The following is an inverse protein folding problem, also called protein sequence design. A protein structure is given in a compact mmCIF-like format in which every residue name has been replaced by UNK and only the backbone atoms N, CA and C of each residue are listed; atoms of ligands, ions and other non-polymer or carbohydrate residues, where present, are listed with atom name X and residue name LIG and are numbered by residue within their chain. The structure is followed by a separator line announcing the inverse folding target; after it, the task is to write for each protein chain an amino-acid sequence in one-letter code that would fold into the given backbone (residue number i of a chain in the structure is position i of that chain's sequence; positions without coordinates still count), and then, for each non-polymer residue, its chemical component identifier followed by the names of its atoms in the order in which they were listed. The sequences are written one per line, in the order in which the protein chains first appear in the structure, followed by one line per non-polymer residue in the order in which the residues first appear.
data_IF_427265031143
#
_entry.id   IF_427265031143
#
_cell.length_a   1.000
_cell.length_b   1.000
_cell.length_c   1.000
_cell.angle_alpha   90.00
_cell.angle_beta   90.00
_cell.angle_gamma   90.00
#
_symmetry.space_group_name_H-M   'P 1'
#
loop_
_entity.id
_entity.type
_entity.pdbx_description
1 polymer ?
#
# COMPACT_ATOMS: atom_id res chain seq x y z
N UNK A 1 -6.92 17.57 31.12
CA UNK A 1 -5.44 18.35 30.70
C UNK A 1 -5.41 17.17 29.49
N UNK A 2 -5.38 17.57 28.75
CA UNK A 2 -5.16 16.74 27.06
C UNK A 2 -3.64 16.77 27.30
N UNK A 3 -2.96 15.19 27.09
CA UNK A 3 -2.11 14.98 26.87
C UNK A 3 -1.78 15.15 25.80
N UNK A 4 -1.49 16.18 24.91
CA UNK A 4 -0.80 16.52 23.58
C UNK A 4 0.38 15.35 23.62
N UNK A 5 0.46 14.49 22.60
CA UNK A 5 1.15 13.63 22.11
C UNK A 5 2.76 14.63 21.28
N UNK A 6 4.00 14.44 21.75
CA UNK A 6 4.52 15.14 20.93
C UNK A 6 5.00 15.05 19.39
N UNK A 7 5.09 16.23 18.72
CA UNK A 7 4.80 15.66 17.44
C UNK A 7 6.45 14.95 16.91
N UNK A 8 6.04 13.37 16.74
CA UNK A 8 7.30 12.84 16.24
C UNK A 8 8.00 13.14 14.84
N UNK A 9 9.33 12.80 15.27
CA UNK A 9 10.66 13.57 14.17
C UNK A 9 10.36 12.54 12.30
N UNK A 10 9.75 13.13 11.66
CA UNK A 10 9.77 12.55 10.21
C UNK A 10 11.18 11.89 10.14
N UNK A 11 12.65 12.38 10.51
CA UNK A 11 13.47 11.84 10.21
C UNK A 11 13.60 10.30 10.57
N UNK A 12 12.75 10.06 12.00
CA UNK A 12 12.66 8.94 12.76
C UNK A 12 11.84 7.86 11.58
N UNK A 13 11.22 8.31 10.70
CA UNK A 13 10.21 7.71 10.38
C UNK A 13 8.47 7.38 11.11
N UNK A 14 8.62 8.03 12.23
CA UNK A 14 7.33 7.73 12.92
C UNK A 14 6.69 9.25 13.05
N UNK A 15 5.86 9.57 12.16
CA UNK A 15 4.90 10.54 12.31
C UNK A 15 3.54 9.66 12.39
N UNK A 16 2.63 10.76 13.46
CA UNK A 16 1.41 10.96 13.34
C UNK A 16 0.36 11.05 12.45
N UNK A 17 -0.98 9.85 12.85
CA UNK A 17 -1.39 9.79 11.38
C UNK A 17 -2.36 10.79 10.69
N UNK A 18 -2.07 12.05 11.77
CA UNK A 18 -2.82 13.43 10.60
C UNK A 18 -1.20 13.72 9.82
N UNK A 19 0.10 13.74 10.67
CA UNK A 19 0.78 14.08 10.03
C UNK A 19 1.21 13.37 8.73
N UNK A 20 1.45 12.00 8.59
CA UNK A 20 0.82 11.17 7.50
C UNK A 20 -0.05 11.31 6.11
N UNK A 21 -1.19 11.59 7.12
CA UNK A 21 -2.18 12.11 6.13
C UNK A 21 -1.83 13.79 5.45
N UNK A 22 -1.42 14.47 5.94
CA UNK A 22 -1.14 16.10 5.78
C UNK A 22 0.11 16.03 4.31
N UNK A 23 0.99 14.99 4.80
CA UNK A 23 1.74 14.60 3.87
C UNK A 23 1.90 14.06 2.59
N UNK A 24 0.95 13.18 2.41
CA UNK A 24 0.44 12.73 1.18
C UNK A 24 -0.50 13.29 0.54
N UNK A 25 -1.45 13.87 1.36
CA UNK A 25 -2.45 15.66 0.25
C UNK A 25 -1.10 16.47 -0.17
N UNK A 26 0.11 16.91 0.54
CA UNK A 26 1.11 17.64 -0.16
C UNK A 26 1.35 17.42 -1.63
N UNK A 27 1.75 15.98 -1.40
CA UNK A 27 2.47 15.18 -2.61
C UNK A 27 1.22 14.45 -4.01
N UNK A 28 0.07 14.38 -3.46
CA UNK A 28 -0.32 13.59 -4.52
C UNK A 28 -0.65 13.73 -5.38
N UNK A 29 -0.25 15.49 -5.97
CA UNK A 29 -0.70 15.53 -7.14
C UNK A 29 1.21 15.41 -8.25
N UNK A 30 1.64 15.07 -7.85
CA UNK A 30 3.16 14.66 -7.64
C UNK A 30 3.57 13.00 -7.94
N UNK A 31 2.78 12.97 -7.37
CA UNK A 31 3.16 10.97 -6.49
C UNK A 31 3.46 10.08 -7.53
N UNK A 32 2.35 10.36 -8.63
CA UNK A 32 2.71 8.83 -9.61
C UNK A 32 3.39 8.96 -10.30
N UNK A 33 4.32 10.45 -10.71
CA UNK A 33 5.30 10.61 -11.44
C UNK A 33 6.39 10.59 -10.76
N UNK A 34 6.47 10.69 -9.44
CA UNK A 34 8.00 10.19 -8.61
C UNK A 34 7.76 8.82 -8.74
N UNK A 35 6.54 8.10 -8.10
CA UNK A 35 6.70 6.31 -8.65
C UNK A 35 7.49 6.24 -9.44
N UNK A 36 6.60 6.59 -10.64
CA UNK A 36 7.54 6.08 -12.59
C UNK A 36 8.53 6.21 -12.29
N UNK A 37 9.25 7.32 -12.26
CA UNK A 37 10.46 7.85 -12.35
C UNK A 37 11.48 6.93 -11.17
N UNK A 38 11.15 7.06 -10.13
CA UNK A 38 11.62 6.22 -8.94
C UNK A 38 12.33 4.78 -9.08
N UNK A 39 11.10 3.72 -9.86
CA UNK A 39 10.97 2.51 -10.00
C UNK A 39 11.40 1.97 -11.58
N UNK A 40 11.32 3.43 -12.04
CA UNK A 40 11.58 3.14 -13.95
C UNK A 40 10.70 2.53 -14.46
N UNK A 41 9.11 2.69 -14.21
CA UNK A 41 7.73 2.44 -14.60
C UNK A 41 7.65 0.11 -14.00
N UNK A 42 8.34 -0.14 -13.61
CA UNK A 42 8.08 -1.05 -12.63
C UNK A 42 7.14 -1.71 -12.15
N UNK A 43 6.93 -0.73 -11.51
CA UNK A 43 5.80 -0.88 -10.28
C UNK A 43 4.32 -1.21 -11.10
N UNK A 44 4.32 -0.77 -11.98
CA UNK A 44 3.01 -1.63 -12.57
C UNK A 44 3.24 -3.35 -13.05
N UNK A 45 4.38 -3.64 -13.33
CA UNK A 45 4.03 -4.99 -13.34
C UNK A 45 4.24 -5.75 -11.91
N UNK A 46 4.91 -5.06 -10.47
CA UNK A 46 4.63 -5.65 -9.73
C UNK A 46 3.23 -5.32 -8.82
N UNK A 47 2.29 -4.01 -9.48
CA UNK A 47 0.80 -4.63 -9.26
C UNK A 47 0.05 -5.30 -9.69
N UNK A 48 0.47 -5.42 -10.86
CA UNK A 48 -0.19 -6.81 -12.04
C UNK A 48 0.01 -8.39 -11.17
N UNK A 49 1.54 -8.25 -10.48
CA UNK A 49 1.85 -9.91 -10.00
C UNK A 49 1.15 -10.07 -8.54
N UNK A 50 0.55 -8.67 -7.81
CA UNK A 50 -0.05 -8.64 -6.54
C UNK A 50 -1.44 -9.16 -7.08
N UNK A 51 -2.39 -8.54 -7.89
CA UNK A 51 -3.44 -8.66 -8.61
C UNK A 51 -3.77 -10.04 -8.80
N UNK A 52 -2.65 -10.98 -9.76
CA UNK A 52 -2.41 -12.20 -9.76
C UNK A 52 -2.25 -13.17 -8.61
N UNK A 53 -1.57 -12.64 -7.62
CA UNK A 53 -1.54 -13.09 -6.02
C UNK A 53 -2.68 -13.38 -5.41
N UNK A 54 -3.81 -12.34 -5.50
CA UNK A 54 -5.52 -12.25 -4.81
C UNK A 54 -6.51 -14.07 -5.52
N UNK A 55 -5.86 -14.24 -6.71
CA UNK A 55 -6.39 -14.88 -7.40
C UNK A 55 -8.10 -15.28 -7.92
N UNK A 56 -8.37 -13.36 -7.52
CA UNK A 56 -9.88 -13.43 -7.72
C UNK A 56 -10.55 -13.80 -9.90
N UNK A 57 -11.40 -14.04 -9.08
CA UNK A 57 -12.35 -14.49 -10.44
C UNK A 57 -13.36 -13.22 -10.57
N UNK A 58 -13.45 -13.19 -12.34
CA UNK A 58 -14.73 -12.15 -12.82
C UNK A 58 -15.95 -11.98 -11.86
N UNK A 59 -16.67 -10.88 -10.87
CA UNK A 59 -17.75 -11.25 -10.70
C UNK A 59 -17.81 -10.99 -9.33
N UNK A 60 -16.11 -11.29 -8.72
CA UNK A 60 -15.85 -11.25 -7.62
C UNK A 60 -16.26 -9.84 -6.28
N UNK A 61 -15.52 -9.34 -5.57
CA UNK A 61 -15.66 -8.15 -4.59
C UNK A 61 -14.46 -8.08 -4.12
N UNK A 62 -13.56 -7.01 -4.33
CA UNK A 62 -12.46 -6.80 -3.23
C UNK A 62 -12.13 -5.51 -3.00
N UNK A 63 -10.93 -5.47 -2.00
CA UNK A 63 -10.66 -3.71 -1.20
C UNK A 63 -9.65 -3.67 -1.83
N UNK A 64 -9.19 -2.84 -1.66
CA UNK A 64 -7.63 -1.93 -2.00
C UNK A 64 -7.54 -0.87 -0.88
N UNK A 65 -7.09 -0.99 0.11
CA UNK A 65 -6.53 -0.19 1.02
C UNK A 65 -5.26 0.35 1.23
N UNK A 66 -4.75 1.35 1.86
CA UNK A 66 -4.65 2.56 1.24
C UNK A 66 -3.99 2.32 0.08
N UNK A 67 -5.11 2.67 -0.79
CA UNK A 67 -5.24 2.90 -2.07
C UNK A 67 -4.51 4.14 -3.15
N UNK A 68 -4.39 5.40 -2.25
CA UNK A 68 -3.70 6.19 -2.95
C UNK A 68 -4.50 7.16 -4.34
N UNK A 69 -3.90 7.33 -4.92
CA UNK A 69 -4.20 7.49 -6.53
C UNK A 69 -4.98 6.55 -6.86
N UNK A 70 -5.46 5.29 -6.88
CA UNK A 70 -5.90 4.09 -7.37
C UNK A 70 -5.44 3.29 -8.47
N UNK A 71 -4.20 2.80 -8.65
CA UNK A 71 -3.33 2.55 -9.42
C UNK A 71 -3.54 0.97 -9.34
N UNK A 72 -3.38 0.92 -7.98
CA UNK A 72 -3.85 -1.21 -7.93
C UNK A 72 -5.34 -1.60 -7.77
N UNK A 73 -6.14 -0.44 -7.36
CA UNK A 73 -7.99 -0.41 -7.30
C UNK A 73 -7.78 -0.57 -8.84
N UNK A 74 -7.68 0.26 -10.05
CA UNK A 74 -7.53 -0.49 -11.15
C UNK A 74 -7.40 -1.41 -12.21
N UNK A 75 -6.26 -2.23 -11.66
CA UNK A 75 -5.77 -3.35 -12.00
C UNK A 75 -6.64 -4.42 -11.41
N UNK A 76 -7.13 -4.46 -9.72
CA UNK A 76 -8.50 -5.20 -9.15
C UNK A 76 -9.41 -5.36 -10.37
N UNK A 77 -9.91 -4.15 -10.66
CA UNK A 77 -11.06 -3.67 -11.56
C UNK A 77 -11.11 -4.18 -12.83
N UNK A 78 -9.86 -4.15 -13.47
CA UNK A 78 -9.75 -4.54 -14.77
C UNK A 78 -9.58 -6.33 -14.87
N UNK A 79 -9.42 -6.66 -14.05
CA UNK A 79 -9.82 -8.46 -13.07
C UNK A 79 -10.30 -8.98 -12.99
N UNK A 80 -11.64 -7.84 -12.35
CA UNK A 80 -12.77 -8.68 -11.90
C UNK A 80 -13.76 -8.50 -13.16
N UNK A 81 -13.47 -7.82 -14.20
CA UNK A 81 -14.76 -7.61 -14.91
C UNK A 81 -15.95 -6.94 -14.86
N UNK A 82 -17.04 -6.22 -15.49
CA UNK A 82 -18.18 -5.68 -14.84
C UNK A 82 -18.88 -6.34 -14.43
N UNK A 83 -18.87 -7.54 -13.93
CA UNK A 83 -19.86 -8.03 -13.03
C UNK A 83 -19.32 -8.06 -11.19
N UNK A 84 -18.20 -7.70 -11.26
CA UNK A 84 -16.88 -7.53 -9.95
C UNK A 84 -17.59 -6.36 -9.00
N UNK A 85 -17.00 -5.71 -8.11
CA UNK A 85 -17.09 -4.80 -7.65
C UNK A 85 -15.60 -4.48 -6.96
N UNK A 86 -14.80 -3.17 -7.11
CA UNK A 86 -13.85 -3.06 -5.74
C UNK A 86 -14.05 -1.82 -5.23
N UNK A 87 -13.96 -2.13 -3.68
CA UNK A 87 -13.88 -0.84 -3.10
C UNK A 87 -12.40 -0.57 -2.89
N UNK A 88 -12.07 1.25 -3.02
CA UNK A 88 -10.94 1.29 -3.03
C UNK A 88 -10.99 2.86 -1.99
N UNK A 89 -10.09 2.26 -0.84
CA UNK A 89 -10.11 3.40 0.76
C UNK A 89 -8.80 3.99 0.82
N UNK A 90 -8.30 4.58 1.32
CA UNK A 90 -8.19 5.63 2.00
C UNK A 90 -8.48 6.30 2.70
N UNK A 91 -7.27 7.25 3.73
CA UNK A 91 -7.53 8.11 4.94
C UNK A 91 -7.37 9.45 4.26
N UNK A 92 -6.24 9.78 3.45
CA UNK A 92 -6.37 11.08 2.46
C UNK A 92 -6.92 11.04 1.57
N UNK A 93 -7.77 12.17 1.47
CA UNK A 93 -8.87 12.69 0.47
C UNK A 93 -8.74 13.52 -0.76
N UNK A 94 -7.44 14.15 -0.46
CA UNK A 94 -6.38 14.59 -1.43
C UNK A 94 -5.86 13.26 -2.09
N UNK A 95 -5.88 12.24 -2.41
CA UNK A 95 -5.32 11.06 -2.85
C UNK A 95 -6.32 10.45 -3.48
N UNK A 96 -7.47 10.52 -3.12
CA UNK A 96 -8.71 9.60 -3.74
C UNK A 96 -9.41 10.92 -4.32
N UNK A 97 -9.04 12.03 -4.66
CA UNK A 97 -9.78 13.37 -5.46
C UNK A 97 -8.75 13.29 -6.91
N UNK A 98 -7.52 12.20 -6.56
CA UNK A 98 -6.69 12.20 -7.49
C UNK A 98 -7.06 10.75 -8.25
N UNK A 99 -7.49 9.96 -7.71
CA UNK A 99 -7.70 8.34 -8.05
C UNK A 99 -9.37 8.90 -9.12
N UNK A 100 -10.11 9.30 -8.75
CA UNK A 100 -11.68 10.14 -8.94
C UNK A 100 -11.44 10.53 -10.51
N UNK A 101 -9.87 11.80 -10.48
CA UNK A 101 -9.57 12.14 -11.70
C UNK A 101 -9.37 11.27 -12.39
N UNK A 102 -8.60 10.72 -11.94
CA UNK A 102 -8.21 9.42 -13.58
C UNK A 102 -9.17 8.96 -14.04
N UNK A 103 -10.09 7.98 -12.57
CA UNK A 103 -10.80 7.37 -13.35
C UNK A 103 -11.93 8.02 -14.54
N UNK A 104 -12.27 9.53 -13.81
CA UNK A 104 -12.92 10.19 -14.74
C UNK A 104 -12.01 11.01 -16.59
N UNK A 105 -11.20 10.25 -16.23
CA UNK A 105 -10.65 10.35 -17.50
C UNK A 105 -9.97 9.49 -18.25
N UNK A 106 -10.82 8.55 -17.86
CA UNK A 106 -10.75 7.12 -18.74
C UNK A 106 -9.29 6.13 -18.17
N UNK A 107 -8.85 6.12 -16.97
CA UNK A 107 -8.19 5.51 -16.19
C UNK A 107 -8.58 3.81 -16.75
N UNK A 108 -9.74 3.62 -16.82
CA UNK A 108 -10.82 1.93 -16.75
C UNK A 108 -11.08 2.48 -18.36
N UNK A 109 -11.17 1.61 -19.21
CA UNK A 109 -12.16 1.38 -20.37
C UNK A 109 -12.59 -0.29 -20.33
N UNK A 110 -13.54 -0.43 -21.05
CA UNK A 110 -13.71 -2.05 -21.15
C UNK A 110 -14.02 -2.78 -20.40
N UNK A 111 -14.81 -3.83 -20.45
CA UNK A 111 -15.09 -4.67 -19.58
C UNK A 111 -14.55 -4.91 -17.95
N UNK A 112 -14.40 -3.91 -17.09
CA UNK A 112 -13.85 -3.11 -15.62
C UNK A 112 -15.24 -3.40 -14.93
N UNK A 113 -14.92 -3.57 -13.16
CA UNK A 113 -15.60 -3.75 -12.43
C UNK A 113 -15.52 -2.30 -12.23
N UNK A 114 -16.89 -2.26 -11.43
CA UNK A 114 -16.78 -0.28 -11.05
C UNK A 114 -15.85 -0.56 -9.81
N UNK A 115 -15.79 0.73 -9.53
CA UNK A 115 -14.65 1.30 -8.62
C UNK A 115 -15.31 2.22 -7.57
N UNK A 116 -15.64 1.63 -6.33
CA UNK A 116 -16.29 3.14 -5.05
C UNK A 116 -14.96 3.52 -4.59
N UNK A 117 -14.76 4.59 -4.08
CA UNK A 117 -13.68 5.44 -4.01
C UNK A 117 -14.31 5.78 -2.17
N UNK A 118 -13.69 5.27 -0.99
CA UNK A 118 -14.29 6.23 -0.09
C UNK A 118 -13.04 6.32 1.14
N UNK A 119 -12.75 7.40 1.69
CA UNK A 119 -12.15 7.95 3.27
C UNK A 119 -12.14 6.68 4.22
N UNK A 120 -11.41 5.89 4.62
CA UNK A 120 -11.54 4.98 5.73
C UNK A 120 -10.18 5.12 6.44
N UNK A 121 -9.91 4.62 7.68
CA UNK A 121 -8.87 4.08 8.46
C UNK A 121 -8.86 2.66 8.51
N UNK A 122 -7.54 2.69 8.11
CA UNK A 122 -7.22 0.69 7.81
C UNK A 122 -7.21 -0.06 8.96
N UNK A 123 -7.08 1.12 10.32
CA UNK A 123 -7.35 0.49 11.57
C UNK A 123 -9.00 0.02 12.00
N UNK A 124 -9.70 0.46 11.19
CA UNK A 124 -10.69 0.30 11.44
C UNK A 124 -11.50 0.47 10.12
N UNK A 125 -11.64 -0.69 9.34
CA UNK A 125 -12.52 -0.13 8.30
C UNK A 125 -14.38 -0.19 8.77
N UNK A 126 -14.99 0.47 7.78
CA UNK A 126 -16.27 0.73 8.04
C UNK A 126 -17.20 -0.60 7.55
N UNK A 127 -16.74 -1.85 7.06
CA UNK A 127 -17.26 -2.69 6.41
C UNK A 127 -17.42 -4.18 7.72
N UNK A 128 -18.26 -5.08 7.39
CA UNK A 128 -18.06 -6.05 8.58
C UNK A 128 -17.47 -7.17 7.93
N UNK A 129 -17.16 -8.13 8.69
CA UNK A 129 -17.07 -9.18 8.50
C UNK A 129 -17.00 -9.97 7.17
N UNK A 130 -15.93 -10.31 6.95
CA UNK A 130 -16.16 -11.70 5.47
C UNK A 130 -17.13 -10.87 3.96
N UNK A 131 -16.32 -9.50 4.08
CA UNK A 131 -17.29 -8.82 2.82
C UNK A 131 -16.89 -9.06 1.70
N UNK A 132 -15.45 -9.52 1.56
CA UNK A 132 -14.62 -9.12 0.44
C UNK A 132 -14.20 -10.58 0.11
N UNK A 133 -13.55 -10.64 -1.22
CA UNK A 133 -12.88 -12.04 -1.60
C UNK A 133 -11.34 -11.86 -1.39
N UNK A 134 -10.86 -10.77 -1.49
CA UNK A 134 -9.42 -10.63 -1.36
C UNK A 134 -9.74 -9.01 -0.91
N UNK A 135 -8.46 -8.79 0.30
CA UNK A 135 -8.06 -7.46 0.17
C UNK A 135 -6.38 -6.99 -0.50
N UNK A 136 -5.64 -5.78 -0.67
CA UNK A 136 -4.52 -5.55 -1.19
C UNK A 136 -4.01 -4.22 -0.80
N UNK A 137 -2.95 -4.22 -0.15
CA UNK A 137 -2.48 -3.09 0.27
C UNK A 137 -1.16 -2.61 -0.23
N UNK A 138 -1.01 -1.89 -1.43
CA UNK A 138 0.10 -1.21 -2.36
C UNK A 138 1.14 -0.11 -2.08
N UNK A 139 2.20 -0.51 -1.38
CA UNK A 139 3.06 0.71 -0.62
C UNK A 139 2.83 1.62 0.50
N UNK A 140 1.49 0.97 1.36
CA UNK A 140 0.51 1.88 2.10
C UNK A 140 1.10 1.16 3.63
N UNK A 141 0.92 -0.16 3.88
CA UNK A 141 1.13 -1.17 5.56
C UNK A 141 2.31 -0.58 6.18
N UNK A 142 3.63 0.08 5.68
CA UNK A 142 4.23 0.70 6.69
C UNK A 142 4.14 2.12 7.44
N UNK A 143 2.58 2.54 6.63
CA UNK A 143 2.28 3.76 7.17
C UNK A 143 1.54 3.87 8.31
N UNK A 144 1.09 2.39 8.91
CA UNK A 144 -0.07 1.53 9.85
C UNK A 144 0.61 2.77 11.11
N UNK A 145 0.10 3.25 11.94
CA UNK A 145 0.36 3.44 13.17
C UNK A 145 -0.12 2.36 14.03
N UNK A 146 -0.44 1.61 13.90
CA UNK A 146 -0.80 0.09 14.31
C UNK A 146 -1.09 -0.98 13.44
N UNK A 147 0.23 -1.72 13.29
CA UNK A 147 0.77 -2.64 11.92
C UNK A 147 -0.48 -4.16 12.20
N UNK A 148 -0.23 -4.14 13.44
CA UNK A 148 -1.07 -5.54 14.10
C UNK A 148 -2.65 -5.42 13.88
N UNK A 149 -3.04 -4.33 14.40
CA UNK A 149 -4.21 -4.08 14.38
C UNK A 149 -4.79 -3.93 12.52
N UNK A 150 -3.75 -3.46 12.06
CA UNK A 150 -4.22 -3.07 10.48
C UNK A 150 -4.09 -4.49 9.67
N UNK A 151 -3.22 -5.29 9.83
CA UNK A 151 -3.83 -6.98 9.58
C UNK A 151 -4.38 -7.54 10.05
N UNK A 152 -5.32 -7.14 11.39
CA UNK A 152 -6.31 -8.13 11.75
C UNK A 152 -7.28 -7.08 11.02
N UNK A 153 -7.65 -6.23 10.85
CA UNK A 153 -9.16 -5.70 10.15
C UNK A 153 -9.02 -5.89 8.52
N UNK A 154 -7.47 -6.16 8.39
CA UNK A 154 -7.62 -6.61 6.41
C UNK A 154 -8.10 -8.33 6.50
N UNK A 155 -7.77 -9.05 7.40
CA UNK A 155 -8.46 -10.15 8.19
C UNK A 155 -9.64 -10.66 8.09
N UNK A 156 -10.43 -9.37 9.34
CA UNK A 156 -11.65 -9.60 9.10
C UNK A 156 -12.66 -9.27 8.00
N UNK A 157 -12.26 -8.60 7.33
CA UNK A 157 -12.97 -8.13 6.34
C UNK A 157 -13.23 -8.65 5.11
N UNK A 158 -12.05 -9.89 4.79
CA UNK A 158 -11.65 -11.02 4.10
C UNK A 158 -12.57 -11.97 4.53
N UNK A 159 -13.48 -12.51 3.76
CA UNK A 159 -13.70 -14.13 3.89
C UNK A 159 -13.10 -15.25 4.07
N UNK A 160 -13.33 -16.14 5.15
CA UNK A 160 -12.59 -17.62 4.98
C UNK A 160 -12.01 -18.16 3.60
N UNK A 161 -10.95 -18.30 3.42
CA UNK A 161 -10.23 -18.91 1.84
C UNK A 161 -10.13 -17.76 1.44
N UNK A 162 -10.62 -16.29 1.72
CA UNK A 162 -9.79 -15.32 0.52
C UNK A 162 -8.67 -14.64 1.05
N UNK A 163 -7.65 -13.86 0.25
CA UNK A 163 -6.94 -13.85 0.23
C UNK A 163 -6.47 -12.35 0.41
N UNK A 164 -5.45 -12.00 1.46
CA UNK A 164 -5.06 -10.52 1.70
C UNK A 164 -3.47 -10.52 0.63
N UNK A 165 -3.27 -9.69 0.02
CA UNK A 165 -1.92 -9.32 -0.77
C UNK A 165 -1.35 -7.93 -0.08
N UNK A 166 0.01 -7.63 0.08
CA UNK A 166 0.66 -6.97 0.68
C UNK A 166 1.90 -6.60 -0.53
N UNK A 167 2.11 -5.74 -1.29
CA UNK A 167 3.05 -5.26 -2.04
C UNK A 167 3.90 -3.86 -1.31
N UNK A 168 4.78 -4.03 -0.89
CA UNK A 168 5.76 -2.80 -0.20
C UNK A 168 7.20 -3.25 -0.12
N UNK A 169 7.51 -2.15 0.01
CA UNK A 169 9.27 -1.89 0.05
C UNK A 169 9.58 -2.49 1.10
N UNK A 170 10.93 -3.33 1.01
CA UNK A 170 11.93 -3.73 1.90
C UNK A 170 13.15 -2.92 1.51
N UNK A 171 14.00 -4.02 2.61
CA UNK A 171 15.35 -3.88 2.37
C UNK A 171 16.39 -4.77 1.83
N UNK A 172 16.96 -4.60 0.89
CA UNK A 172 18.08 -5.54 0.24
C UNK A 172 19.08 -6.44 1.30
N UNK A 173 19.18 -7.29 1.34
CA UNK A 173 20.15 -8.08 2.15
C UNK A 173 21.54 -8.56 1.50
N UNK A 174 21.04 -8.96 0.42
CA UNK A 174 22.18 -8.90 -0.21
C UNK A 174 23.30 -8.28 -1.24
N UNK A 175 24.95 -8.00 -1.05
CA UNK A 175 25.99 -7.26 -1.65
C UNK A 175 25.74 -7.41 -2.96
N UNK A 176 25.90 -6.85 -4.17
CA UNK A 176 26.29 -5.25 -3.71
C UNK A 176 24.92 -4.14 -3.61
N UNK A 177 23.46 -5.01 -3.95
CA UNK A 177 22.44 -3.78 -3.54
C UNK A 177 22.44 -3.39 -2.37
N UNK A 178 22.90 -4.32 -1.37
CA UNK A 178 22.52 -3.58 -0.08
C UNK A 178 23.28 -2.15 -0.20
N UNK A 179 24.25 -2.30 -0.42
CA UNK A 179 25.12 -0.76 -0.42
C UNK A 179 24.60 0.44 -1.39
N UNK A 180 24.26 -0.15 -2.62
CA UNK A 180 23.45 0.97 -3.56
C UNK A 180 22.26 1.23 -2.91
N UNK A 181 21.13 0.28 -2.00
CA UNK A 181 19.87 0.89 -1.84
C UNK A 181 20.68 1.81 -0.48
N UNK A 182 21.62 1.79 0.39
CA UNK A 182 21.48 2.76 1.04
C UNK A 182 22.34 4.07 0.84
N UNK A 183 23.10 3.64 -0.13
CA UNK A 183 23.89 5.22 -0.96
C UNK A 183 22.52 5.85 -1.52
N UNK A 184 21.58 5.27 -1.99
CA UNK A 184 20.38 6.00 -2.88
C UNK A 184 19.44 6.95 -1.90
N UNK A 185 19.11 5.55 -0.89
CA UNK A 185 18.11 6.23 0.02
C UNK A 185 18.91 7.69 1.35
N UNK A 186 20.27 7.54 1.08
CA UNK A 186 20.69 8.12 2.07
C UNK A 186 21.15 9.52 1.59
N UNK A 187 21.43 9.80 0.22
CA UNK A 187 22.18 10.61 -0.63
C UNK A 187 21.39 11.16 -1.57
N UNK A 188 21.00 10.74 -2.32
CA UNK A 188 20.38 10.98 -3.82
C UNK A 188 18.70 10.91 -3.35
N UNK A 189 18.09 10.22 -2.79
CA UNK A 189 16.43 10.82 -2.54
C UNK A 189 16.42 11.75 -1.99
N UNK A 190 17.30 12.36 -0.36
CA UNK A 190 17.11 13.41 -0.06
C UNK A 190 17.75 14.93 -0.84
N UNK A 191 18.67 14.18 -1.57
CA UNK A 191 18.91 15.89 -2.60
C UNK A 191 17.99 15.66 -3.97
N UNK A 192 17.29 15.09 -3.90
CA UNK A 192 16.21 15.29 -4.87
C UNK A 192 15.13 15.82 -4.28
N UNK A 193 14.68 15.37 -3.41
CA UNK A 193 14.07 15.98 -2.31
C UNK A 193 13.79 17.31 -1.99
N UNK A 194 15.17 18.05 -1.74
CA UNK A 194 15.53 19.47 -2.26
C UNK A 194 14.48 20.61 -3.12
N UNK A 195 14.44 19.91 -4.43
CA UNK A 195 13.78 20.32 -5.18
C UNK A 195 12.51 19.97 -5.56
N UNK A 196 11.72 19.09 -4.38
CA UNK A 196 10.12 18.91 -4.41
C UNK A 196 9.40 19.52 -3.69
N UNK A 197 8.29 20.01 -3.60
CA UNK A 197 7.50 20.83 -2.94
C UNK A 197 7.33 20.20 -1.83
N UNK A 198 7.67 19.16 -1.07
CA UNK A 198 7.83 18.76 0.41
C UNK A 198 8.92 17.87 0.34
N UNK A 199 9.99 18.56 0.93
CA UNK A 199 11.45 17.82 1.13
C UNK A 199 10.98 16.73 2.59
N UNK A 200 10.38 17.03 3.28
CA UNK A 200 9.93 15.79 4.10
C UNK A 200 9.46 14.51 4.03
N UNK A 201 8.75 14.19 2.89
CA UNK A 201 8.21 13.52 2.38
C UNK A 201 9.37 12.46 1.75
N UNK A 202 10.44 12.88 1.36
CA UNK A 202 11.63 11.96 0.92
C UNK A 202 13.05 11.85 1.81
N UNK A 203 12.64 12.33 3.31
CA UNK A 203 13.21 11.64 4.31
C UNK A 203 12.26 10.98 5.09
N UNK A 204 11.22 11.12 5.14
CA UNK A 204 10.40 9.71 6.03
C UNK A 204 10.23 8.80 5.19
N UNK A 205 10.41 8.79 3.60
CA UNK A 205 10.33 7.48 2.95
C UNK A 205 11.43 6.68 3.26
N UNK A 206 12.94 6.92 3.37
CA UNK A 206 14.17 6.13 3.54
C UNK A 206 13.80 5.81 4.71
N UNK A 207 13.24 6.98 6.24
CA UNK A 207 12.78 6.25 7.30
C UNK A 207 11.96 5.33 7.66
N UNK A 208 11.10 5.35 7.35
CA UNK A 208 9.50 4.19 7.00
C UNK A 208 9.84 3.34 6.62
N UNK A 209 10.99 2.45 5.44
CA UNK A 209 11.48 1.50 4.51
C UNK A 209 12.28 0.76 5.76
N UNK A 210 13.16 1.31 6.84
CA UNK A 210 14.10 1.11 7.41
C UNK A 210 13.28 0.47 8.65
N UNK A 211 12.59 0.99 9.20
CA UNK A 211 11.33 0.93 10.41
C UNK A 211 10.72 -0.24 10.23
N UNK A 212 10.11 -0.33 8.69
CA UNK A 212 9.39 -1.77 8.61
C UNK A 212 9.59 -2.83 8.51
N UNK A 213 9.27 -3.87 9.43
CA UNK A 213 9.87 -5.56 9.39
C UNK A 213 9.78 -5.90 7.96
N UNK A 214 11.41 -6.74 8.26
CA UNK A 214 11.88 -7.33 6.64
C UNK A 214 10.60 -8.53 6.60
N UNK A 215 10.79 -8.88 5.42
CA UNK A 215 9.73 -10.06 4.13
C UNK A 215 9.54 -10.91 5.40
N UNK A 216 10.00 -11.71 6.60
CA UNK A 216 10.09 -12.73 6.96
C UNK A 216 9.04 -12.72 8.19
N UNK A 217 9.63 -10.90 9.07
CA UNK A 217 8.89 -10.85 10.48
C UNK A 217 7.42 -10.20 9.53
N UNK A 218 6.92 -10.13 8.57
CA UNK A 218 5.82 -9.17 8.35
C UNK A 218 5.08 -10.58 8.21
N UNK A 219 5.50 -11.51 7.51
CA UNK A 219 4.98 -12.65 7.33
C UNK A 219 4.20 -13.76 8.64
N UNK A 220 4.95 -13.59 9.43
CA UNK A 220 4.69 -14.11 10.89
C UNK A 220 3.95 -13.18 11.33
N UNK A 221 3.65 -11.98 11.33
CA UNK A 221 2.51 -10.30 11.50
C UNK A 221 1.39 -10.81 10.85
N UNK A 222 1.35 -11.17 9.79
CA UNK A 222 0.36 -12.21 9.10
C UNK A 222 -0.33 -13.21 9.23
N UNK A 223 0.57 -14.11 9.89
CA UNK A 223 -0.22 -15.68 10.33
C UNK A 223 -0.87 -15.08 11.88
N UNK A 224 -0.05 -14.44 12.41
CA UNK A 224 -0.66 -13.69 14.26
C UNK A 224 -2.07 -12.98 14.35
N UNK A 225 -2.48 -12.66 12.55
CA UNK A 225 -3.70 -11.67 12.61
C UNK A 225 -4.45 -12.66 12.01
N UNK A 226 -4.23 -14.03 11.74
CA UNK A 226 -5.66 -14.85 11.45
C UNK A 226 -5.44 -15.12 9.58
N UNK A 227 -4.42 -15.59 9.13
CA UNK A 227 -3.72 -15.91 8.16
C UNK A 227 -3.08 -16.62 8.00
N UNK A 228 -2.86 -18.16 7.32
CA UNK A 228 -2.43 -19.36 6.77
C UNK A 228 -1.86 -19.17 5.84
N UNK A 229 -1.04 -20.20 5.45
CA UNK A 229 -0.23 -20.25 4.31
C UNK A 229 0.54 -19.18 3.72
N UNK A 230 0.82 -18.13 4.99
CA UNK A 230 1.50 -17.03 4.05
C UNK A 230 2.74 -17.44 3.75
N UNK A 231 3.42 -16.75 2.53
CA UNK A 231 4.35 -16.84 1.92
C UNK A 231 4.43 -15.31 1.18
N UNK A 232 6.06 -15.00 0.38
CA UNK A 232 6.11 -13.80 0.54
C UNK A 232 6.73 -14.02 -0.83
N UNK A 233 6.75 -12.82 -1.99
CA UNK A 233 7.88 -13.24 -3.42
C UNK A 233 8.66 -11.84 -3.28
N UNK A 234 10.42 -12.19 -3.35
CA UNK A 234 11.44 -11.36 -3.43
C UNK A 234 11.71 -10.86 -4.86
N UNK A 235 11.40 -9.27 -4.93
CA UNK A 235 11.62 -8.69 -6.15
C UNK A 235 12.56 -7.94 -6.50
N UNK A 236 12.96 -6.84 -7.72
CA UNK A 236 13.84 -5.70 -7.70
C UNK A 236 14.86 -5.87 -6.63
N UNK A 237 16.01 -7.23 -6.40
CA UNK A 237 16.72 -7.43 -6.02
C UNK A 237 17.26 -7.19 -4.96
N UNK A 238 15.86 -7.55 -4.01
CA UNK A 238 15.48 -7.48 -2.25
C UNK A 238 14.88 -5.73 -2.11
N UNK A 239 14.39 -5.17 -2.69
CA UNK A 239 13.74 -3.60 -2.60
C UNK A 239 12.45 -4.04 -2.56
N UNK A 240 11.68 -4.80 -2.93
CA UNK A 240 10.22 -5.43 -3.16
C UNK A 240 9.64 -6.91 -2.67
N UNK A 241 9.13 -6.74 -2.12
CA UNK A 241 8.37 -8.19 -1.48
C UNK A 241 6.77 -7.81 -1.50
N UNK A 242 6.23 -8.82 -2.15
CA UNK A 242 4.92 -9.37 -2.28
C UNK A 242 4.48 -10.60 -1.68
N UNK A 243 3.60 -10.08 -0.40
CA UNK A 243 3.30 -11.04 0.37
C UNK A 243 2.08 -11.73 0.39
N UNK A 244 1.54 -12.97 0.46
CA UNK A 244 0.21 -13.14 0.57
C UNK A 244 -0.31 -14.65 1.40
N UNK A 245 -1.66 -13.94 2.28
CA UNK A 245 -1.82 -14.98 2.93
C UNK A 245 -3.43 -15.12 2.67
N UNK A 246 -3.95 -16.36 3.56
CA UNK A 246 -4.97 -17.01 3.08
C UNK A 246 -5.96 -16.91 4.43
N UNK A 247 -7.06 -16.23 4.26
CA UNK A 247 -7.78 -15.93 5.76
C UNK A 247 -8.32 -17.28 6.81
N UNK A 248 -8.16 -17.49 7.63
CA UNK A 248 -8.89 -18.45 8.34
C UNK A 248 -10.11 -18.51 8.09
N UNK A 249 -10.64 -19.59 8.65
CA UNK A 249 -12.20 -20.17 9.00
C UNK A 249 -12.49 -20.33 10.38
#
# INVERSE_FOLDING_TARGET
MSTETPPRDPASGTLAEPQVEAMFDQIAGVYDRLNSVMTAGLHHRWRQRAVQLTQLRPGQRALDVATGTGDLAFELARRLGAAGEVVAADFAEAMLQVARRKLDAGALSGDCAPVRFEQANALLLPHPADEFDAATVGFGVRNFSDLDQGLRELARVVRPGGRVVILEMTTPQQQPLSTFFTLWFDRIVPTLGRFAPDPGAYTYLPSSVRRFPGPRALAAQMVSAGMRDVRYLITAGGIIAIHVGVVDG
#
